data_IF_084791573369
#
_entry.id   IF_084791573369
#
_cell.length_a   1.000
_cell.length_b   1.000
_cell.length_c   1.000
_cell.angle_alpha   90.00
_cell.angle_beta   90.00
_cell.angle_gamma   90.00
#
_symmetry.space_group_name_H-M   'P 1'
#
loop_
_entity.id
_entity.type
_entity.pdbx_description
1 polymer ?
#
# COMPACT_ATOMS: atom_id res chain seq x y z
N UNK A 1 12.27 -6.51 -15.05
CA UNK A 1 11.23 -6.55 -14.01
C UNK A 1 11.40 -7.27 -12.55
N UNK A 2 10.90 -6.60 -11.15
CA UNK A 2 11.41 -7.08 -10.64
C UNK A 2 9.80 -7.29 -9.46
N UNK A 3 10.10 -8.02 -8.12
CA UNK A 3 8.99 -8.62 -7.26
C UNK A 3 9.09 -7.54 -5.78
N UNK A 4 7.78 -6.54 -6.11
CA UNK A 4 7.88 -5.84 -4.72
C UNK A 4 6.16 -6.79 -4.16
N UNK A 5 6.30 -6.45 -2.86
CA UNK A 5 5.16 -6.83 -1.81
C UNK A 5 4.58 -5.77 -0.98
N UNK A 6 3.52 -5.74 -0.87
CA UNK A 6 2.84 -4.69 -0.39
C UNK A 6 1.87 -5.15 0.53
N UNK A 7 2.81 -4.85 1.49
CA UNK A 7 2.18 -4.62 2.92
C UNK A 7 1.28 -3.90 3.70
N UNK A 8 -0.04 -4.16 3.94
CA UNK A 8 -1.08 -3.43 4.69
C UNK A 8 -0.59 -3.14 5.81
N UNK A 9 -0.58 -2.17 6.77
CA UNK A 9 -0.38 -1.87 8.31
C UNK A 9 -1.40 -1.02 8.38
N UNK A 10 -1.47 -1.38 9.78
CA UNK A 10 -3.06 -0.34 10.44
C UNK A 10 -2.87 -0.56 12.11
N UNK A 11 -3.94 -0.26 13.20
CA UNK A 11 -3.78 -0.27 14.21
C UNK A 11 -3.61 -1.57 15.00
N UNK A 12 -2.40 -1.65 15.43
CA UNK A 12 -2.25 -3.02 15.61
C UNK A 12 -2.88 -4.46 14.76
N UNK A 13 -2.91 -4.40 13.63
CA UNK A 13 -2.62 -5.18 12.81
C UNK A 13 -1.80 -4.74 11.81
N UNK A 14 -1.29 -5.95 10.92
CA UNK A 14 -0.43 -6.25 9.74
C UNK A 14 -1.25 -7.00 8.68
N UNK A 15 -1.08 -6.99 7.60
CA UNK A 15 -1.48 -8.29 6.37
C UNK A 15 -0.45 -7.95 5.26
N UNK A 16 0.55 -8.85 5.58
CA UNK A 16 1.48 -9.44 5.06
C UNK A 16 1.30 -9.75 3.73
N UNK A 17 2.35 -9.50 2.79
CA UNK A 17 1.45 -10.04 1.42
C UNK A 17 3.03 -10.76 1.35
N UNK A 18 2.80 -12.18 0.99
CA UNK A 18 3.65 -13.40 1.04
C UNK A 18 3.79 -13.88 -0.52
N UNK A 19 2.81 -13.17 -1.28
CA UNK A 19 3.36 -13.55 -2.82
C UNK A 19 3.87 -12.40 -3.92
N UNK A 20 3.53 -10.92 -3.51
CA UNK A 20 4.38 -9.80 -4.56
C UNK A 20 3.49 -10.02 -5.97
N UNK A 21 3.69 -9.04 -6.29
CA UNK A 21 3.70 -8.65 -7.95
C UNK A 21 4.99 -8.06 -8.16
N UNK A 22 4.95 -8.47 -9.48
CA UNK A 22 6.33 -8.42 -10.83
C UNK A 22 6.00 -7.20 -11.40
N UNK A 23 6.59 -6.20 -11.10
CA UNK A 23 6.42 -5.02 -12.10
C UNK A 23 8.01 -4.36 -12.17
N UNK A 24 8.16 -3.36 -13.77
CA UNK A 24 8.76 -3.58 -14.34
C UNK A 24 9.86 -1.90 -13.52
N UNK A 25 9.10 -0.96 -12.75
CA UNK A 25 9.91 -0.17 -12.15
C UNK A 25 9.42 -0.03 -10.82
N UNK A 26 9.99 0.78 -10.08
CA UNK A 26 9.96 0.92 -8.59
C UNK A 26 8.80 2.33 -8.46
N UNK A 27 8.77 2.82 -9.89
CA UNK A 27 7.39 3.65 -9.68
C UNK A 27 6.09 3.53 -10.09
N UNK A 28 6.03 2.23 -10.73
CA UNK A 28 4.72 1.38 -10.66
C UNK A 28 4.48 0.62 -9.34
N UNK A 29 5.36 0.32 -8.45
CA UNK A 29 4.93 -0.12 -7.29
C UNK A 29 4.53 0.97 -6.86
N UNK A 30 5.25 2.37 -6.70
CA UNK A 30 4.72 3.44 -5.91
C UNK A 30 3.19 3.65 -6.18
N UNK A 31 2.98 3.34 -7.97
CA UNK A 31 1.42 3.71 -8.13
C UNK A 31 0.59 3.13 -7.50
N UNK A 32 0.94 1.33 -7.70
CA UNK A 32 0.17 0.54 -7.41
C UNK A 32 -0.31 0.87 -6.05
N UNK A 33 0.66 0.87 -4.84
CA UNK A 33 0.26 1.03 -3.63
C UNK A 33 -0.41 2.44 -3.39
N UNK A 34 -0.32 3.57 -3.95
CA UNK A 34 -0.91 4.44 -4.23
C UNK A 34 -2.63 4.26 -4.44
N UNK A 35 -2.58 3.78 -5.12
CA UNK A 35 -3.92 2.94 -5.68
C UNK A 35 -4.86 2.20 -4.56
N UNK A 36 -4.26 1.13 -3.96
CA UNK A 36 -4.21 -0.25 -3.07
C UNK A 36 -4.76 1.31 -1.90
N UNK A 37 -3.96 2.12 -1.67
CA UNK A 37 -4.03 2.64 -0.41
C UNK A 37 -5.58 3.40 -0.77
N UNK A 38 -6.36 4.35 -1.95
CA UNK A 38 -6.85 4.68 -2.13
C UNK A 38 -8.14 4.05 -1.74
N UNK A 39 -8.14 2.51 -2.85
CA UNK A 39 -9.19 1.39 -2.50
C UNK A 39 -9.49 1.43 -1.20
N UNK A 40 -8.84 1.33 -0.03
CA UNK A 40 -8.98 1.61 1.50
C UNK A 40 -9.88 2.22 1.37
N UNK A 41 -9.41 3.37 1.18
CA UNK A 41 -10.31 4.30 2.45
C UNK A 41 -11.46 4.68 1.58
N UNK A 42 -11.54 4.62 0.35
CA UNK A 42 -13.46 4.40 -0.15
C UNK A 42 -13.97 3.15 0.23
N UNK A 43 -13.33 1.92 0.07
CA UNK A 43 -14.00 1.10 0.70
C UNK A 43 -14.03 0.51 2.01
N UNK A 44 -13.55 0.86 3.05
CA UNK A 44 -13.29 0.60 4.33
C UNK A 44 -13.69 2.14 4.97
N UNK A 45 -13.51 2.97 4.07
CA UNK A 45 -14.31 4.36 4.79
C UNK A 45 -12.73 4.69 5.98
N UNK A 46 -13.96 5.23 7.05
CA UNK A 46 -12.83 5.83 8.42
C UNK A 46 -11.97 4.36 8.73
N UNK A 47 -12.31 3.43 8.60
CA UNK A 47 -11.93 2.39 9.55
C UNK A 47 -10.26 2.01 9.03
N UNK A 48 -10.27 2.61 8.19
CA UNK A 48 -8.06 2.31 7.32
C UNK A 48 -7.88 3.82 7.74
N UNK A 49 -8.40 4.73 7.48
CA UNK A 49 -7.52 6.22 7.90
C UNK A 49 -6.32 6.10 8.96
N UNK A 50 -5.15 6.42 8.92
CA UNK A 50 -4.17 6.02 9.67
C UNK A 50 -3.37 4.98 9.31
N UNK A 51 -4.29 4.05 8.38
CA UNK A 51 -3.00 2.74 7.50
C UNK A 51 -2.32 3.03 6.53
N UNK A 52 -1.25 2.31 6.36
CA UNK A 52 -0.34 2.90 5.35
C UNK A 52 -0.33 1.30 4.46
N UNK A 53 0.44 1.51 3.33
CA UNK A 53 0.75 0.44 2.46
C UNK A 53 2.05 0.79 2.49
N UNK A 54 2.66 -0.33 2.92
CA UNK A 54 4.21 -0.44 2.48
C UNK A 54 4.94 -1.34 1.40
N UNK A 55 5.68 -0.29 0.53
CA UNK A 55 5.89 -1.54 0.01
C UNK A 55 7.51 -2.05 0.15
N UNK A 56 8.08 -3.18 -0.05
CA UNK A 56 9.31 -3.81 -0.13
C UNK A 56 9.68 -4.27 -1.24
N UNK A 57 11.06 -4.61 -1.33
CA UNK A 57 11.59 -5.06 -2.41
C UNK A 57 11.86 -6.48 -1.76
N UNK A 58 12.59 -7.76 -2.85
CA UNK A 58 12.45 -8.98 -2.43
C UNK A 58 13.75 -9.24 -1.03
N UNK A 59 14.44 -8.70 -1.14
CA UNK A 59 15.77 -8.30 0.30
C UNK A 59 14.87 -7.70 1.32
N UNK A 60 13.55 -7.51 1.34
CA UNK A 60 12.90 -6.99 2.70
C UNK A 60 13.00 -5.50 2.90
N UNK A 61 13.85 -4.90 2.05
CA UNK A 61 13.92 -3.27 2.33
C UNK A 61 12.94 -2.51 1.82
N UNK A 62 12.35 -1.92 2.76
CA UNK A 62 11.12 -1.18 2.68
C UNK A 62 11.33 0.05 1.61
N UNK A 63 10.67 0.79 0.38
CA UNK A 63 11.00 1.23 -0.40
C UNK A 63 10.32 2.89 0.16
N UNK A 64 8.61 2.69 -0.32
CA UNK A 64 7.88 3.18 0.09
C UNK A 64 6.93 2.91 1.12
N UNK A 65 6.57 3.81 2.14
CA UNK A 65 5.01 4.09 2.78
C UNK A 65 3.87 4.71 2.58
N UNK A 66 2.64 4.52 1.90
CA UNK A 66 1.76 4.85 1.20
C UNK A 66 0.54 5.24 2.51
N UNK A 67 0.56 6.11 3.16
CA UNK A 67 -0.63 6.55 3.94
C UNK A 67 -2.06 6.33 3.19
N UNK A 68 -3.20 5.72 4.01
CA UNK A 68 -4.51 6.03 3.62
C UNK A 68 -5.19 6.96 3.98
N UNK A 69 -4.83 8.26 3.68
CA UNK A 69 -5.69 9.69 3.58
C UNK A 69 -6.95 9.92 3.76
N UNK A 70 -7.24 10.68 4.40
CA UNK A 70 -8.83 11.20 4.70
C UNK A 70 -9.20 11.59 3.69
N UNK A 71 -8.30 12.78 2.78
CA UNK A 71 -8.65 13.31 1.48
C UNK A 71 -9.03 12.76 0.33
N UNK A 72 -8.37 11.39 0.46
CA UNK A 72 -9.03 9.96 -0.14
C UNK A 72 -10.85 9.87 -0.55
N UNK A 73 -11.12 9.94 0.23
CA UNK A 73 -12.65 9.87 0.72
C UNK A 73 -13.38 11.07 -0.04
N UNK A 74 -12.81 12.34 -0.07
CA UNK A 74 -13.24 13.78 -0.25
C UNK A 74 -13.23 13.48 -2.06
N UNK A 75 -12.20 13.28 -2.69
CA UNK A 75 -11.77 12.11 -4.19
C UNK A 75 -12.88 11.51 -4.32
N UNK A 76 -13.56 10.53 -3.75
CA UNK A 76 -14.49 9.32 -4.24
C UNK A 76 -15.63 9.89 -4.70
#
# INVERSE_FOLDING_TARGET
MTRYFFDVVGHGRSELDYTGRILPTPERAYDAAELMAFDLAVKQEDATIGWAVNVSNVEGHKLFSIPVQESYLAAA
#
